data_IF_949983049393
#
_entry.id   IF_949983049393
#
_cell.length_a   1.000
_cell.length_b   1.000
_cell.length_c   1.000
_cell.angle_alpha   90.00
_cell.angle_beta   90.00
_cell.angle_gamma   90.00
#
_symmetry.space_group_name_H-M   'P 1'
#
loop_
_entity.id
_entity.type
_entity.pdbx_description
1 polymer ?
#
# COMPACT_ATOMS: atom_id res chain seq x y z
N UNK A 1 13.41 -13.53 -19.83
CA UNK A 1 14.48 -12.56 -19.35
C UNK A 1 14.99 -12.83 -18.24
N UNK A 2 15.78 -14.03 -17.79
CA UNK A 2 16.20 -14.45 -16.29
C UNK A 2 16.63 -13.63 -15.42
N UNK A 3 17.70 -12.60 -15.82
CA UNK A 3 18.69 -11.98 -14.75
C UNK A 3 18.09 -10.23 -14.41
N UNK A 4 16.64 -9.95 -14.22
CA UNK A 4 16.19 -8.76 -14.12
C UNK A 4 15.46 -9.14 -12.61
N UNK A 5 15.81 -9.82 -11.50
CA UNK A 5 15.23 -9.91 -10.11
C UNK A 5 16.56 -10.37 -9.56
N UNK A 6 16.54 -9.32 -8.46
CA UNK A 6 17.88 -10.11 -8.02
C UNK A 6 17.13 -9.80 -6.18
N UNK A 7 17.66 -11.07 -5.29
CA UNK A 7 17.17 -10.90 -4.17
C UNK A 7 18.40 -11.14 -3.39
N UNK A 8 18.34 -10.15 -2.38
CA UNK A 8 19.57 -9.89 -1.35
C UNK A 8 19.12 -10.01 0.06
N UNK A 9 19.86 -11.67 -0.34
CA UNK A 9 19.11 -11.76 1.61
C UNK A 9 20.31 -11.30 2.32
N UNK A 10 20.62 -10.89 3.86
CA UNK A 10 21.73 -10.51 4.29
C UNK A 10 21.70 -10.92 5.53
N UNK A 11 20.78 -11.76 6.13
CA UNK A 11 20.91 -12.59 7.24
C UNK A 11 21.65 -13.58 7.35
N UNK A 12 22.08 -14.00 6.22
CA UNK A 12 23.07 -15.38 6.35
C UNK A 12 24.57 -14.72 5.60
N UNK A 13 25.70 -14.00 6.75
CA UNK A 13 26.73 -13.31 6.51
C UNK A 13 27.66 -14.28 5.95
N UNK A 14 27.61 -15.52 6.40
CA UNK A 14 28.92 -16.20 5.72
C UNK A 14 28.56 -16.84 4.22
N UNK A 15 27.03 -17.20 4.16
CA UNK A 15 27.09 -17.27 2.46
C UNK A 15 26.50 -15.45 1.65
N UNK A 16 27.05 -14.54 2.03
CA UNK A 16 26.74 -13.52 1.35
C UNK A 16 28.43 -13.27 0.50
N UNK A 17 29.26 -13.56 1.74
CA UNK A 17 30.91 -13.39 1.06
C UNK A 17 31.04 -14.29 -0.09
N UNK A 18 30.41 -15.15 0.27
CA UNK A 18 30.28 -16.02 -0.69
C UNK A 18 30.00 -15.85 -2.14
N UNK A 19 28.35 -15.38 -2.10
CA UNK A 19 27.64 -15.29 -3.03
C UNK A 19 28.30 -14.06 -3.73
N UNK A 20 28.97 -12.96 -3.28
CA UNK A 20 29.74 -11.52 -4.17
C UNK A 20 29.60 -11.71 -5.49
N UNK A 21 30.31 -13.03 -5.78
CA UNK A 21 30.49 -12.91 -7.20
C UNK A 21 29.53 -13.31 -8.43
N UNK A 22 28.50 -13.71 -7.52
CA UNK A 22 26.97 -14.02 -8.20
C UNK A 22 26.33 -12.96 -8.89
N UNK A 23 26.38 -12.10 -7.56
CA UNK A 23 25.83 -10.94 -7.79
C UNK A 23 26.41 -10.17 -8.82
N UNK A 24 27.65 -9.76 -9.11
CA UNK A 24 28.63 -9.00 -9.84
C UNK A 24 28.39 -9.93 -11.30
N UNK A 25 28.23 -10.88 -11.25
CA UNK A 25 28.19 -12.45 -12.46
C UNK A 25 26.89 -11.67 -13.16
N UNK A 26 25.36 -11.64 -12.14
CA UNK A 26 23.69 -11.60 -12.43
C UNK A 26 23.97 -9.57 -13.04
N UNK A 27 24.24 -8.74 -11.74
CA UNK A 27 24.35 -7.53 -12.26
C UNK A 27 24.97 -7.03 -14.13
N UNK A 28 25.91 -7.54 -14.28
CA UNK A 28 27.15 -7.71 -15.64
C UNK A 28 25.94 -8.09 -16.68
N UNK A 29 25.33 -9.49 -16.29
CA UNK A 29 24.75 -10.28 -17.55
C UNK A 29 23.15 -9.44 -17.78
N UNK A 30 22.76 -8.93 -16.71
CA UNK A 30 21.66 -8.04 -17.00
C UNK A 30 21.84 -6.50 -17.91
N UNK A 31 23.30 -6.25 -17.90
CA UNK A 31 23.58 -4.93 -18.92
C UNK A 31 23.26 -3.72 -18.40
N UNK A 32 21.87 -3.44 -19.22
CA UNK A 32 21.23 -2.09 -18.92
C UNK A 32 19.85 -2.08 -19.32
N UNK A 33 19.32 -3.86 -18.75
CA UNK A 33 17.89 -4.10 -18.42
C UNK A 33 17.96 -3.28 -17.02
N UNK A 34 16.65 -2.79 -16.72
CA UNK A 34 15.99 -2.58 -15.47
C UNK A 34 15.48 -3.78 -14.60
N UNK A 35 15.85 -3.52 -13.30
CA UNK A 35 15.94 -4.70 -12.39
C UNK A 35 14.78 -4.12 -11.01
N UNK A 36 14.20 -5.59 -10.86
CA UNK A 36 13.53 -5.57 -9.68
C UNK A 36 14.99 -6.05 -8.47
N UNK A 37 14.78 -5.19 -7.66
CA UNK A 37 15.61 -5.34 -6.10
C UNK A 37 14.58 -5.81 -4.97
N UNK A 38 15.06 -7.08 -4.23
CA UNK A 38 14.36 -7.27 -3.07
C UNK A 38 15.84 -7.10 -2.19
N UNK A 39 15.40 -6.64 -0.90
CA UNK A 39 16.59 -6.43 -0.10
C UNK A 39 16.02 -7.42 1.15
N UNK A 40 16.48 -8.04 1.70
CA UNK A 40 15.64 -8.85 3.00
C UNK A 40 17.05 -9.14 3.81
N UNK A 41 16.37 -8.95 5.42
CA UNK A 41 17.49 -9.32 6.75
C UNK A 41 18.36 -7.67 6.82
N UNK A 42 19.06 -8.41 8.16
CA UNK A 42 20.38 -7.55 8.62
C UNK A 42 19.91 -6.33 9.94
N UNK A 43 19.63 -7.45 10.62
CA UNK A 43 19.57 -6.39 11.67
C UNK A 43 20.52 -5.58 12.68
N UNK A 44 21.77 -6.03 12.32
CA UNK A 44 22.88 -5.63 12.61
C UNK A 44 23.87 -4.43 11.49
N UNK A 45 23.52 -3.18 12.13
CA UNK A 45 24.34 -2.37 11.29
C UNK A 45 25.76 -2.54 10.48
N UNK A 46 26.45 -3.46 11.21
CA UNK A 46 27.74 -3.81 10.91
C UNK A 46 27.83 -4.79 9.47
N UNK A 47 26.30 -5.54 9.17
CA UNK A 47 26.65 -6.51 7.90
C UNK A 47 26.15 -5.80 6.85
N UNK A 48 26.56 -3.85 6.56
CA UNK A 48 26.45 -3.45 5.06
C UNK A 48 27.62 -3.90 4.31
N UNK A 49 27.93 -4.99 3.61
CA UNK A 49 28.37 -5.92 3.13
C UNK A 49 28.70 -5.23 1.81
N UNK A 50 29.79 -5.55 1.17
CA UNK A 50 30.45 -4.66 0.10
C UNK A 50 29.53 -4.90 -0.85
N UNK A 51 28.29 -6.74 -1.22
CA UNK A 51 27.53 -6.92 -1.74
C UNK A 51 26.36 -5.90 -1.97
N UNK A 52 25.92 -5.08 -1.23
CA UNK A 52 25.04 -4.27 -0.95
C UNK A 52 25.35 -2.93 -1.37
N UNK A 53 26.99 -2.79 -1.12
CA UNK A 53 27.43 -1.49 -1.89
C UNK A 53 27.17 -1.59 -3.66
N UNK A 54 27.44 -2.92 -3.82
CA UNK A 54 27.72 -3.36 -4.89
C UNK A 54 26.18 -2.53 -5.77
N UNK A 55 25.16 -3.49 -5.30
CA UNK A 55 23.68 -3.84 -5.96
C UNK A 55 23.19 -1.97 -5.45
N UNK A 56 23.55 -1.21 -4.66
CA UNK A 56 22.89 -0.08 -4.43
C UNK A 56 23.96 0.77 -5.72
N UNK A 57 25.32 0.31 -6.71
CA UNK A 57 25.75 1.44 -7.48
C UNK A 57 25.14 1.39 -8.60
N UNK A 58 23.79 0.33 -8.66
CA UNK A 58 23.26 -0.17 -9.75
C UNK A 58 22.14 0.83 -9.93
N UNK A 59 21.59 1.65 -8.81
CA UNK A 59 19.87 2.00 -8.58
C UNK A 59 19.65 2.92 -9.54
N UNK A 60 20.07 3.94 -10.42
CA UNK A 60 20.38 3.84 -11.63
C UNK A 60 18.74 3.06 -12.58
N UNK A 61 19.36 2.28 -12.39
CA UNK A 61 18.36 0.87 -13.32
C UNK A 61 17.54 0.27 -12.41
N UNK A 62 17.12 0.24 -11.30
CA UNK A 62 15.75 -0.02 -10.03
C UNK A 62 14.48 0.40 -11.06
N UNK A 63 13.62 -1.09 -11.05
CA UNK A 63 12.49 -0.46 -12.21
C UNK A 63 11.22 -0.80 -10.36
N UNK A 64 11.86 -1.72 -9.63
CA UNK A 64 10.97 -2.45 -8.10
C UNK A 64 11.98 -2.60 -7.05
N UNK A 65 11.27 -1.63 -6.11
CA UNK A 65 11.99 -1.79 -5.08
C UNK A 65 11.49 -2.90 -3.79
N UNK A 66 11.91 -3.59 -3.24
CA UNK A 66 11.10 -4.38 -2.13
C UNK A 66 12.61 -3.98 -0.70
N UNK A 67 12.19 -3.54 0.06
CA UNK A 67 12.90 -3.46 1.68
C UNK A 67 12.24 -4.41 2.45
N UNK A 68 12.49 -5.78 3.06
CA UNK A 68 11.78 -6.47 3.74
C UNK A 68 12.44 -6.24 5.31
N UNK A 69 11.79 -7.01 6.41
CA UNK A 69 11.89 -7.66 7.49
C UNK A 69 13.85 -7.52 7.98
N UNK A 70 14.13 -6.82 8.87
CA UNK A 70 15.02 -7.05 9.59
C UNK A 70 16.44 -6.18 8.83
N UNK A 71 15.62 -5.24 7.56
CA UNK A 71 16.91 -3.87 7.36
C UNK A 71 17.35 -3.02 8.69
N UNK A 72 18.91 -2.78 8.32
CA UNK A 72 19.13 -2.26 9.53
C UNK A 72 18.52 -0.77 9.14
N UNK A 73 18.47 -0.02 10.69
CA UNK A 73 17.60 0.95 10.75
C UNK A 73 17.95 2.41 10.05
N UNK A 74 19.36 1.93 9.51
CA UNK A 74 19.87 3.40 8.47
C UNK A 74 19.72 3.35 7.17
N UNK A 75 18.57 3.42 6.46
CA UNK A 75 18.14 3.12 4.91
C UNK A 75 18.70 4.52 4.77
N UNK A 76 19.64 5.54 4.91
CA UNK A 76 20.40 6.50 4.51
C UNK A 76 21.30 6.20 3.10
N UNK A 77 22.01 4.78 3.78
CA UNK A 77 22.97 4.04 2.32
C UNK A 77 22.32 3.96 1.06
N UNK A 78 20.97 3.32 1.02
CA UNK A 78 20.10 3.51 -0.27
C UNK A 78 19.54 4.58 -0.48
N UNK A 79 19.46 5.94 -0.21
CA UNK A 79 19.08 6.90 -0.80
C UNK A 79 19.84 7.50 -1.93
N UNK A 80 19.23 8.11 -3.12
CA UNK A 80 19.78 8.93 -4.05
C UNK A 80 18.76 8.35 -5.04
N UNK A 81 19.33 8.97 -5.87
CA UNK A 81 18.73 9.33 -7.62
C UNK A 81 17.97 7.35 -8.09
N UNK A 82 16.72 7.43 -7.88
CA UNK A 82 16.09 5.86 -8.27
C UNK A 82 15.22 6.60 -9.83
N UNK A 83 16.30 6.98 -10.53
CA UNK A 83 14.78 7.39 -12.15
C UNK A 83 14.00 6.13 -12.37
N UNK A 84 14.12 5.04 -12.13
CA UNK A 84 12.88 4.27 -12.92
C UNK A 84 12.35 3.06 -12.28
N UNK A 85 12.35 3.90 -10.90
CA UNK A 85 11.69 3.07 -9.66
C UNK A 85 10.01 3.73 -9.97
N UNK A 86 9.17 2.44 -10.25
CA UNK A 86 8.08 2.66 -10.07
C UNK A 86 7.28 2.12 -8.98
N UNK A 87 7.75 0.85 -8.66
CA UNK A 87 6.42 0.35 -7.41
C UNK A 87 7.95 -0.04 -6.79
N UNK A 88 7.31 0.37 -5.33
CA UNK A 88 8.38 0.45 -4.12
C UNK A 88 7.44 -0.29 -2.72
N UNK A 89 8.02 -1.37 -2.09
CA UNK A 89 7.44 -2.15 -1.52
C UNK A 89 8.78 -2.33 -0.24
N UNK A 90 7.64 -1.38 1.37
CA UNK A 90 8.68 -1.59 2.53
C UNK A 90 7.84 -1.53 3.78
N UNK A 91 8.59 -2.56 4.01
CA UNK A 91 8.15 -3.72 5.32
C UNK A 91 9.04 -3.50 6.33
N UNK A 92 8.70 -2.90 7.28
CA UNK A 92 9.33 -2.30 8.55
C UNK A 92 9.08 -2.65 9.71
N UNK A 93 9.74 -3.33 10.60
CA UNK A 93 9.16 -4.37 11.74
C UNK A 93 9.12 -3.58 12.80
N UNK A 94 9.59 -2.05 12.48
CA UNK A 94 9.32 -1.72 14.23
C UNK A 94 8.97 -0.36 13.82
N UNK A 95 7.57 0.01 14.35
CA UNK A 95 7.04 1.16 14.83
C UNK A 95 7.34 2.27 15.45
N UNK A 96 7.99 1.50 16.56
CA UNK A 96 8.65 2.78 17.29
C UNK A 96 9.68 3.13 16.68
N UNK A 97 10.40 2.77 16.09
CA UNK A 97 11.31 3.68 15.30
C UNK A 97 11.11 4.83 14.80
N UNK A 98 12.52 5.82 14.94
CA UNK A 98 12.13 7.28 14.11
C UNK A 98 13.02 7.85 13.49
N UNK A 99 13.27 6.76 12.60
CA UNK A 99 13.86 6.31 11.37
C UNK A 99 12.87 7.36 10.32
N UNK A 100 13.26 8.28 9.77
CA UNK A 100 12.93 9.20 8.27
C UNK A 100 13.75 8.41 7.42
N UNK A 101 13.15 8.13 6.42
CA UNK A 101 13.34 7.45 5.17
C UNK A 101 13.10 8.58 4.06
N UNK A 102 13.72 8.86 3.11
CA UNK A 102 14.01 9.70 2.22
C UNK A 102 13.98 9.51 0.85
N UNK A 103 12.82 9.05 -0.08
CA UNK A 103 12.95 8.62 -1.22
C UNK A 103 12.53 9.85 -2.30
N UNK A 104 12.60 11.11 -2.48
CA UNK A 104 12.40 12.28 -3.16
C UNK A 104 12.88 11.83 -4.23
N UNK A 105 13.80 10.97 -5.23
CA UNK A 105 14.40 10.81 -6.37
C UNK A 105 14.07 9.87 -6.70
N UNK A 106 12.52 9.19 -7.19
CA UNK A 106 11.65 8.66 -8.27
C UNK A 106 10.80 9.07 -8.41
N UNK A 107 11.47 10.14 -9.70
CA UNK A 107 10.14 10.72 -10.49
C UNK A 107 8.83 9.78 -11.24
N UNK A 108 9.14 8.53 -11.17
CA UNK A 108 8.53 7.61 -12.23
C UNK A 108 7.63 6.64 -10.96
N UNK A 109 7.85 6.81 -9.55
CA UNK A 109 7.34 5.81 -8.57
C UNK A 109 5.48 5.83 -9.08
N UNK A 110 4.90 4.93 -8.91
CA UNK A 110 3.13 4.96 -9.03
C UNK A 110 2.71 3.83 -8.09
N UNK A 111 3.21 2.87 -7.67
CA UNK A 111 2.70 2.03 -6.85
C UNK A 111 3.85 1.67 -5.46
N UNK A 112 3.02 2.14 -4.27
CA UNK A 112 3.85 1.93 -2.79
C UNK A 112 2.73 0.92 -2.04
N UNK A 113 3.94 -0.23 -1.99
CA UNK A 113 2.89 -1.17 -0.29
C UNK A 113 3.77 -0.89 0.78
N UNK A 114 3.07 -0.60 1.91
CA UNK A 114 3.94 -0.10 3.43
C UNK A 114 2.82 -1.38 4.17
N UNK A 115 4.14 -1.74 4.91
CA UNK A 115 3.43 -3.00 5.97
C UNK A 115 4.23 -2.34 7.17
N UNK A 116 3.46 -2.72 8.04
CA UNK A 116 3.99 -2.09 9.51
C UNK A 116 4.72 -0.89 9.56
N UNK A 117 4.51 -0.18 9.02
CA UNK A 117 5.43 1.15 8.60
C UNK A 117 5.36 2.58 9.30
N UNK A 118 6.04 3.04 10.08
CA UNK A 118 5.54 4.18 10.97
C UNK A 118 5.16 5.69 9.13
N UNK A 119 4.08 5.55 9.03
CA UNK A 119 3.96 6.56 7.08
C UNK A 119 4.36 7.29 7.34
N UNK A 120 4.45 8.55 9.17
CA UNK A 120 5.44 9.67 8.80
C UNK A 120 6.58 9.90 9.07
N UNK A 121 7.07 9.08 8.66
CA UNK A 121 8.55 9.22 8.77
C UNK A 121 8.91 8.50 6.99
N UNK A 122 7.90 8.06 6.30
CA UNK A 122 8.55 7.58 5.01
C UNK A 122 8.07 8.90 4.22
N UNK A 123 9.11 9.95 3.77
CA UNK A 123 8.93 11.04 2.41
C UNK A 123 9.20 10.62 1.09
N UNK A 124 7.85 10.66 0.94
CA UNK A 124 7.69 9.99 -1.34
C UNK A 124 7.00 11.27 -2.07
N UNK A 125 7.66 10.93 -3.11
CA UNK A 125 6.77 11.85 -4.33
C UNK A 125 5.11 11.21 -4.09
N UNK A 126 4.35 11.44 -3.36
CA UNK A 126 2.82 11.03 -3.09
C UNK A 126 1.91 11.74 -4.10
N UNK A 127 2.27 12.91 -4.74
CA UNK A 127 0.90 13.33 -5.81
C UNK A 127 1.45 12.59 -7.12
N UNK A 128 2.06 11.87 -7.20
CA UNK A 128 2.66 11.01 -8.83
C UNK A 128 1.96 9.57 -8.43
N UNK A 129 1.55 9.05 -7.31
CA UNK A 129 1.58 7.64 -7.14
C UNK A 129 -0.20 7.48 -7.57
N UNK A 130 -0.45 6.16 -8.30
CA UNK A 130 -1.83 5.92 -8.86
C UNK A 130 -2.03 4.67 -8.24
N UNK A 131 -1.70 3.92 -7.58
CA UNK A 131 -1.71 2.62 -6.19
C UNK A 131 -1.35 2.66 -5.55
N UNK A 132 -1.77 2.45 -4.07
CA UNK A 132 -1.24 3.23 -2.66
C UNK A 132 -2.00 1.29 -2.15
N UNK A 133 -1.26 1.07 -1.33
CA UNK A 133 -1.47 -0.22 -0.17
C UNK A 133 -0.75 0.09 0.92
N UNK A 134 -1.57 0.47 2.07
CA UNK A 134 -0.81 0.55 3.69
C UNK A 134 -1.27 -0.78 4.34
N UNK A 135 -0.98 -1.43 4.86
CA UNK A 135 -1.10 -2.49 5.98
C UNK A 135 -0.17 -2.31 7.46
N UNK A 136 -1.54 -2.49 8.41
CA UNK A 136 -1.24 -2.26 9.78
C UNK A 136 -1.05 -0.63 9.81
N UNK A 137 -1.57 0.24 9.38
CA UNK A 137 -1.68 1.32 9.91
C UNK A 137 -2.84 1.83 10.83
N UNK A 138 -2.87 3.07 11.51
CA UNK A 138 -4.31 4.05 12.04
C UNK A 138 -4.97 4.49 11.20
N UNK A 139 -5.89 5.17 10.81
CA UNK A 139 -6.50 6.34 10.74
C UNK A 139 -6.07 7.30 10.71
N UNK A 140 -5.87 7.96 11.49
CA UNK A 140 -5.22 9.29 11.93
C UNK A 140 -3.55 9.41 10.79
N UNK A 141 -2.71 8.26 10.81
CA UNK A 141 -1.68 8.31 9.82
C UNK A 141 -2.13 8.25 8.70
N UNK A 142 -2.96 7.46 8.02
CA UNK A 142 -3.32 7.30 6.49
C UNK A 142 -3.90 8.74 5.88
N UNK A 143 -4.56 9.20 6.94
CA UNK A 143 -5.36 10.69 6.42
C UNK A 143 -4.54 11.72 5.53
N UNK A 144 -3.44 12.01 6.45
CA UNK A 144 -2.07 13.00 5.59
C UNK A 144 -1.95 12.51 4.12
N UNK A 145 -1.35 11.38 4.09
CA UNK A 145 -1.14 10.74 2.46
C UNK A 145 -1.93 10.63 2.13
N UNK A 146 -3.35 10.17 2.48
CA UNK A 146 -4.20 10.44 1.03
C UNK A 146 -4.47 11.24 0.64
N UNK A 147 -4.86 12.39 1.56
CA UNK A 147 -5.08 13.99 1.14
C UNK A 147 -3.44 14.41 0.39
N UNK A 148 -2.30 14.02 0.06
CA UNK A 148 -1.15 14.40 -0.61
C UNK A 148 -1.37 13.49 -2.01
N UNK A 149 -2.35 12.46 -2.25
CA UNK A 149 -2.08 11.35 -3.26
C UNK A 149 -3.98 11.60 -4.73
N UNK A 150 -3.60 12.65 -4.92
CA UNK A 150 -4.49 13.10 -6.07
C UNK A 150 -5.04 12.54 -7.11
N UNK A 151 -3.75 11.68 -7.48
CA UNK A 151 -3.83 10.80 -8.55
C UNK A 151 -4.22 9.37 -8.66
N UNK A 152 -4.20 9.15 -7.11
CA UNK A 152 -4.52 7.84 -6.89
C UNK A 152 -6.08 6.93 -7.75
N UNK A 153 -5.62 5.95 -8.27
CA UNK A 153 -6.87 5.45 -8.61
C UNK A 153 -6.97 3.93 -7.97
N UNK A 154 -6.26 3.46 -7.58
CA UNK A 154 -6.28 2.13 -6.68
C UNK A 154 -5.87 2.21 -5.20
N UNK A 155 -6.75 2.16 -4.52
CA UNK A 155 -6.33 2.17 -2.80
C UNK A 155 -6.50 0.49 -2.37
N UNK A 156 -6.08 0.23 -1.29
CA UNK A 156 -6.12 -0.59 -0.60
C UNK A 156 -5.39 -0.52 1.12
N UNK A 157 -6.20 -0.34 2.06
CA UNK A 157 -5.62 -0.06 3.55
C UNK A 157 -6.35 -1.22 4.41
N UNK A 158 -5.59 -1.57 5.31
CA UNK A 158 -6.25 -2.61 6.64
C UNK A 158 -5.54 -1.79 7.67
N UNK A 159 -6.57 -1.30 8.34
CA UNK A 159 -6.42 -0.52 9.29
C UNK A 159 -6.57 -1.25 10.73
N UNK A 160 -5.73 -0.45 11.41
CA UNK A 160 -5.70 -1.04 13.22
C UNK A 160 -6.83 0.37 13.36
N UNK A 161 -7.96 -0.09 14.17
CA UNK A 161 -8.73 1.11 14.51
C UNK A 161 -7.91 1.23 16.19
N UNK A 162 -7.79 2.72 16.83
CA UNK A 162 -7.58 2.76 18.12
C UNK A 162 -8.66 2.93 19.02
N UNK A 163 -8.72 2.34 19.95
CA UNK A 163 -9.64 2.41 20.53
C UNK A 163 -10.74 3.61 21.37
N UNK A 164 -9.67 4.66 21.43
CA UNK A 164 -10.43 6.11 21.95
C UNK A 164 -10.16 6.89 21.09
N UNK A 165 -10.45 7.29 20.38
CA UNK A 165 -9.96 8.67 19.88
C UNK A 165 -11.02 9.31 18.66
N UNK A 166 -11.99 9.74 19.26
CA UNK A 166 -12.86 10.94 18.27
C UNK A 166 -12.12 11.44 17.24
N UNK A 167 -12.14 10.72 16.37
CA UNK A 167 -11.37 11.57 15.07
C UNK A 167 -12.47 12.48 14.51
N UNK A 168 -12.14 13.65 13.96
CA UNK A 168 -12.94 14.03 13.53
C UNK A 168 -12.69 14.34 12.03
N UNK A 169 -13.59 14.65 11.42
CA UNK A 169 -13.66 13.58 9.56
C UNK A 169 -12.72 14.50 8.50
N UNK A 170 -11.76 14.00 8.05
CA UNK A 170 -10.53 14.37 7.32
C UNK A 170 -11.69 13.97 6.25
N UNK A 171 -11.78 15.28 5.59
CA UNK A 171 -12.24 15.18 4.07
C UNK A 171 -11.58 14.20 2.93
N UNK A 172 -11.18 13.03 2.90
CA UNK A 172 -10.56 12.60 1.80
C UNK A 172 -10.72 12.69 0.67
N UNK A 173 -10.08 13.36 0.06
CA UNK A 173 -10.55 13.88 -1.31
C UNK A 173 -9.68 13.15 -2.22
N UNK A 174 -10.58 11.98 -2.93
CA UNK A 174 -9.20 11.37 -4.19
C UNK A 174 -10.14 11.30 -5.29
N UNK A 175 -10.27 12.47 -6.23
CA UNK A 175 -11.24 12.26 -7.21
C UNK A 175 -10.64 11.47 -8.22
N UNK A 176 -9.77 10.61 -8.41
CA UNK A 176 -9.62 10.01 -9.65
C UNK A 176 -9.90 8.07 -8.82
N UNK A 177 -10.41 7.62 -7.70
CA UNK A 177 -9.87 6.79 -7.36
C UNK A 177 -11.67 5.96 -7.48
N UNK A 178 -10.63 4.75 -7.87
CA UNK A 178 -11.32 3.60 -9.44
C UNK A 178 -11.86 2.95 -8.27
N UNK A 179 -10.83 2.41 -7.47
CA UNK A 179 -11.06 1.09 -6.34
C UNK A 179 -11.09 1.28 -5.19
N UNK A 180 -10.97 0.93 -4.03
CA UNK A 180 -10.64 1.26 -2.79
C UNK A 180 -11.30 0.13 -1.85
N UNK A 181 -10.23 -0.90 -1.48
CA UNK A 181 -10.58 -1.76 -0.31
C UNK A 181 -9.93 -1.54 0.79
N UNK A 182 -11.09 -1.89 1.75
CA UNK A 182 -11.00 -1.55 3.15
C UNK A 182 -10.55 -2.95 3.80
N UNK A 183 -9.91 -3.15 4.67
CA UNK A 183 -9.78 -4.80 5.64
C UNK A 183 -9.21 -4.59 7.14
N UNK A 184 -9.72 -5.62 7.58
CA UNK A 184 -8.48 -6.04 8.78
C UNK A 184 -8.95 -4.63 10.20
N UNK A 185 -9.91 -4.27 10.47
CA UNK A 185 -11.06 -3.75 11.89
C UNK A 185 -10.78 -4.23 13.14
N UNK A 186 -10.03 -5.04 13.14
CA UNK A 186 -9.54 -5.72 14.96
C UNK A 186 -10.34 -5.52 15.82
N UNK A 187 -11.14 -4.55 16.07
CA UNK A 187 -11.78 -3.56 17.35
C UNK A 187 -13.01 -3.29 17.06
N UNK A 188 -13.71 -2.82 17.87
CA UNK A 188 -15.18 -2.12 17.73
C UNK A 188 -15.77 -1.38 16.88
N UNK A 189 -16.43 -0.91 15.83
CA UNK A 189 -16.82 -0.37 14.45
C UNK A 189 -16.20 0.81 14.95
N UNK A 190 -15.65 1.53 14.33
CA UNK A 190 -15.91 3.37 14.11
C UNK A 190 -16.70 3.74 12.90
N UNK A 191 -17.90 3.42 13.41
CA UNK A 191 -18.84 4.10 12.41
C UNK A 191 -18.54 5.34 11.75
N UNK A 192 -18.97 5.65 10.54
CA UNK A 192 -18.54 6.25 9.92
C UNK A 192 -17.28 6.72 9.18
N UNK A 193 -16.07 5.99 8.92
CA UNK A 193 -14.81 6.03 8.42
C UNK A 193 -15.19 6.27 7.15
N UNK A 194 -16.20 5.41 6.34
CA UNK A 194 -16.21 5.19 5.24
C UNK A 194 -16.72 6.26 4.46
N UNK A 195 -17.79 7.11 5.41
CA UNK A 195 -17.86 8.64 4.75
C UNK A 195 -16.86 9.79 5.07
N UNK A 196 -16.08 9.33 5.02
CA UNK A 196 -14.56 10.42 5.27
C UNK A 196 -14.08 10.51 3.83
N UNK A 197 -14.59 9.44 2.94
CA UNK A 197 -14.15 9.56 1.50
C UNK A 197 -14.87 10.44 0.49
N UNK A 198 -14.38 11.05 -0.52
CA UNK A 198 -14.95 12.29 -1.51
C UNK A 198 -14.55 11.31 -2.72
N UNK A 199 -14.71 10.40 -3.07
CA UNK A 199 -14.27 9.59 -4.23
C UNK A 199 -14.97 9.22 -5.73
N UNK A 200 -15.72 10.66 -6.21
CA UNK A 200 -16.64 10.65 -7.18
C UNK A 200 -16.62 9.23 -8.53
N UNK A 201 -14.72 8.92 -8.42
CA UNK A 201 -14.83 8.21 -9.93
C UNK A 201 -14.88 6.46 -9.38
N UNK A 202 -15.16 6.60 -8.15
CA UNK A 202 -15.04 5.01 -7.74
C UNK A 202 -16.11 4.31 -8.21
N UNK A 203 -15.59 3.05 -8.73
CA UNK A 203 -16.35 2.00 -9.46
C UNK A 203 -16.25 0.79 -8.58
N UNK A 204 -15.61 0.29 -8.15
CA UNK A 204 -15.35 -1.24 -7.05
C UNK A 204 -15.00 -0.62 -5.76
N UNK A 205 -15.86 -1.17 -5.10
CA UNK A 205 -16.03 -1.05 -3.24
C UNK A 205 -15.80 -2.90 -2.63
N UNK A 206 -14.51 -2.69 -2.01
CA UNK A 206 -14.50 -3.94 -1.27
C UNK A 206 -14.39 -3.31 0.37
N UNK A 207 -15.62 -3.76 0.91
CA UNK A 207 -15.57 -3.59 2.81
C UNK A 207 -16.24 -4.48 3.20
N UNK A 208 -15.73 -4.53 4.82
CA UNK A 208 -16.03 -5.25 6.11
C UNK A 208 -17.70 -5.31 6.76
N UNK A 209 -18.47 -5.64 6.71
CA UNK A 209 -19.90 -5.32 6.85
C UNK A 209 -19.63 -4.51 8.73
N UNK A 210 -18.87 -4.59 9.28
CA UNK A 210 -18.93 -3.90 10.23
C UNK A 210 -18.41 -2.62 10.42
N UNK A 211 -17.56 -1.93 9.22
CA UNK A 211 -17.59 -0.34 8.84
C UNK A 211 -19.32 -0.11 8.49
N UNK A 212 -20.43 -0.99 7.73
CA UNK A 212 -21.47 -0.41 7.44
C UNK A 212 -22.57 -0.26 8.33
N UNK A 213 -22.45 -1.44 9.51
CA UNK A 213 -23.23 -1.69 10.49
C UNK A 213 -23.22 0.46 11.31
N UNK A 214 -24.34 0.07 12.33
CA UNK A 214 -25.42 -0.81 12.32
C UNK A 214 -26.24 -0.94 11.42
N UNK A 215 -26.41 -0.02 10.06
CA UNK A 215 -27.35 -0.44 8.91
C UNK A 215 -26.97 0.10 7.67
N UNK A 216 -26.12 -1.48 7.36
CA UNK A 216 -25.04 -1.58 5.80
C UNK A 216 -25.65 -0.67 5.04
N UNK A 217 -26.94 -1.09 4.59
CA UNK A 217 -27.75 -0.08 3.35
C UNK A 217 -27.85 1.55 3.53
N UNK A 218 -28.30 1.59 4.39
CA UNK A 218 -28.23 3.22 4.77
C UNK A 218 -26.92 3.38 4.56
N UNK A 219 -25.94 2.98 5.41
CA UNK A 219 -24.42 3.86 5.31
C UNK A 219 -24.20 3.84 3.84
N UNK A 220 -24.01 2.41 2.83
CA UNK A 220 -23.87 2.30 1.39
C UNK A 220 -24.47 3.29 0.89
N UNK A 221 -25.77 3.80 0.88
CA UNK A 221 -26.43 4.69 0.16
C UNK A 221 -25.71 6.25 0.80
N UNK A 222 -26.04 6.75 1.72
CA UNK A 222 -25.27 7.81 2.21
C UNK A 222 -23.96 8.00 1.46
N UNK A 223 -23.05 6.78 1.34
CA UNK A 223 -22.00 7.05 1.02
C UNK A 223 -21.95 7.82 -0.28
N UNK A 224 -22.52 6.51 -1.61
CA UNK A 224 -23.17 6.91 -2.64
C UNK A 224 -23.38 8.33 -3.04
N UNK A 225 -24.08 8.86 -2.38
CA UNK A 225 -24.76 9.88 -2.61
C UNK A 225 -24.04 10.60 -2.30
N UNK A 226 -23.31 11.11 -1.38
CA UNK A 226 -22.35 11.66 -0.38
C UNK A 226 -20.90 12.17 -1.52
N UNK A 227 -20.35 11.30 -1.97
CA UNK A 227 -19.02 10.75 -3.33
C UNK A 227 -19.96 10.76 -4.10
N UNK A 228 -21.03 11.08 -4.41
CA UNK A 228 -21.71 11.54 -5.73
C UNK A 228 -21.02 9.88 -6.78
N UNK A 229 -20.22 8.82 -6.40
CA UNK A 229 -19.68 7.77 -7.22
C UNK A 229 -20.77 6.84 -7.73
N UNK A 230 -20.16 5.97 -9.20
CA UNK A 230 -21.53 5.15 -9.91
C UNK A 230 -20.76 3.61 -9.70
N UNK A 231 -21.05 3.51 -8.09
CA UNK A 231 -20.30 1.87 -7.93
C UNK A 231 -20.58 0.81 -9.07
N UNK A 232 -20.08 -0.23 -9.22
CA UNK A 232 -20.17 -0.97 -10.23
C UNK A 232 -20.28 -2.53 -9.32
N UNK A 233 -19.21 -2.36 -8.64
CA UNK A 233 -18.74 -3.35 -8.03
C UNK A 233 -18.77 -3.26 -6.43
N UNK A 234 -19.17 -4.06 -5.67
CA UNK A 234 -19.43 -3.63 -4.49
C UNK A 234 -19.25 -5.01 -3.91
N UNK A 235 -18.18 -5.64 -2.55
CA UNK A 235 -17.69 -6.70 -2.33
C UNK A 235 -17.89 -6.80 -0.37
N UNK A 236 -18.38 -6.95 0.23
CA UNK A 236 -18.86 -7.35 1.53
C UNK A 236 -18.51 -8.43 2.18
N UNK A 237 -17.11 -8.05 3.02
CA UNK A 237 -16.75 -8.72 3.87
C UNK A 237 -16.67 -9.17 5.32
N UNK A 238 -16.69 -10.82 5.73
CA UNK A 238 -16.94 -10.97 6.83
C UNK A 238 -18.67 -11.84 6.86
N UNK A 239 -18.77 -12.01 8.12
CA UNK A 239 -20.05 -12.94 8.56
C UNK A 239 -21.19 -11.77 8.24
N UNK A 240 -21.88 -12.04 6.99
CA UNK A 240 -23.00 -11.17 7.01
C UNK A 240 -23.99 -11.51 7.23
N UNK A 241 -24.55 -10.04 8.10
CA UNK A 241 -26.21 -10.46 8.49
C UNK A 241 -27.26 -10.06 7.62
N UNK A 242 -26.91 -9.78 6.59
CA UNK A 242 -27.69 -8.80 5.58
C UNK A 242 -27.75 -10.09 4.43
N UNK A 243 -28.78 -10.50 3.70
CA UNK A 243 -28.95 -10.77 2.39
C UNK A 243 -28.17 -10.05 1.38
N UNK A 244 -27.47 -11.02 0.16
CA UNK A 244 -26.98 -10.08 -0.74
C UNK A 244 -27.76 -9.74 -1.59
N UNK A 245 -29.31 -10.06 -1.96
CA UNK A 245 -29.97 -9.36 -2.37
C UNK A 245 -30.60 -7.93 -2.33
N UNK A 246 -30.51 -7.84 -1.02
CA UNK A 246 -30.89 -6.36 -0.35
C UNK A 246 -29.16 -5.58 -0.21
N UNK A 247 -28.24 -5.83 -0.77
CA UNK A 247 -27.34 -5.23 -1.22
C UNK A 247 -27.50 -4.67 -2.49
N UNK A 248 -27.53 -5.42 -3.85
CA UNK A 248 -28.01 -5.04 -4.71
C UNK A 248 -29.24 -4.42 -5.29
N UNK A 249 -30.46 -5.12 -4.35
CA UNK A 249 -31.39 -3.95 -4.64
C UNK A 249 -31.40 -2.05 -4.09
N UNK A 250 -30.57 -2.52 -3.21
CA UNK A 250 -30.20 -0.86 -2.71
C UNK A 250 -29.39 -0.15 -3.96
N UNK A 251 -28.31 -0.82 -4.32
CA UNK A 251 -27.32 -0.26 -4.92
C UNK A 251 -28.10 0.08 -6.37
N UNK A 252 -29.12 -0.88 -6.66
CA UNK A 252 -30.05 -0.54 -8.22
C UNK A 252 -31.41 0.82 -7.89
N UNK A 253 -31.22 1.25 -6.48
CA UNK A 253 -31.95 2.00 -6.25
C UNK A 253 -31.47 3.22 -5.74
N UNK A 254 -30.17 3.14 -5.74
CA UNK A 254 -29.24 4.44 -5.30
C UNK A 254 -28.95 5.20 -6.96
N UNK A 255 -28.59 4.21 -8.03
CA UNK A 255 -28.37 4.85 -9.29
C UNK A 255 -28.87 3.31 -10.44
N UNK A 256 -29.11 3.79 -11.50
CA UNK A 256 -29.50 2.91 -12.46
C UNK A 256 -28.66 2.30 -13.07
N UNK A 257 -28.14 1.08 -12.28
CA UNK A 257 -26.36 0.38 -12.55
C UNK A 257 -26.95 -1.07 -12.78
N UNK A 258 -25.78 -1.97 -13.37
CA UNK A 258 -25.94 -3.03 -13.86
C UNK A 258 -24.84 -3.99 -13.06
N UNK A 259 -25.67 -4.62 -12.19
CA UNK A 259 -24.92 -5.54 -11.35
C UNK A 259 -23.93 -5.97 -11.47
N UNK A 260 -22.55 -6.54 -11.82
CA UNK A 260 -21.68 -7.57 -12.17
C UNK A 260 -21.82 -9.04 -11.05
N UNK A 261 -21.02 -10.17 -10.99
CA UNK A 261 -21.40 -11.21 -10.66
C UNK A 261 -20.28 -11.06 -9.39
N UNK A 262 -20.73 -11.26 -8.34
CA UNK A 262 -19.39 -11.62 -6.97
C UNK A 262 -19.12 -12.96 -7.57
N UNK A 263 -17.71 -12.92 -7.26
CA UNK A 263 -16.65 -14.25 -7.51
C UNK A 263 -16.71 -14.30 -5.96
N UNK A 264 -16.48 -15.62 -5.86
CA UNK A 264 -16.50 -16.69 -4.50
C UNK A 264 -14.85 -16.38 -4.23
N UNK A 265 -14.46 -16.45 -2.78
CA UNK A 265 -13.06 -15.59 -2.56
C UNK A 265 -11.63 -16.74 -2.89
N UNK A 266 -10.67 -16.03 -3.36
CA UNK A 266 -8.93 -16.19 -3.45
C UNK A 266 -8.66 -16.12 -2.05
N UNK A 267 -8.78 -16.72 -1.30
CA UNK A 267 -7.96 -16.73 0.04
C UNK A 267 -6.11 -16.54 0.02
#
# INVERSE_FOLDING_TARGET
>A
MLWRAIKVNLDEEILLRQHTHIYDVWLRRSRRCPLGIQIVGCREEECFSEVLENVISHRVRWEYLELSEGMPFNLSAIEGPMPLVRDLHLSLLDPDLEVKVAFYEMPMLRTVFLNDCAVASVILPWIQLTSLTLYNVYPSECSPILQQTPNLVQCKLHVWLERHNPHPEPNIRLPNLESLVLRNFRSSPVLGYLQTFLVPALRSLSVPERLVRPNPIESLTSFITKSECRLQQVRITGESSVPEASYRDALRSAKEISVGNLHPDDE
#
